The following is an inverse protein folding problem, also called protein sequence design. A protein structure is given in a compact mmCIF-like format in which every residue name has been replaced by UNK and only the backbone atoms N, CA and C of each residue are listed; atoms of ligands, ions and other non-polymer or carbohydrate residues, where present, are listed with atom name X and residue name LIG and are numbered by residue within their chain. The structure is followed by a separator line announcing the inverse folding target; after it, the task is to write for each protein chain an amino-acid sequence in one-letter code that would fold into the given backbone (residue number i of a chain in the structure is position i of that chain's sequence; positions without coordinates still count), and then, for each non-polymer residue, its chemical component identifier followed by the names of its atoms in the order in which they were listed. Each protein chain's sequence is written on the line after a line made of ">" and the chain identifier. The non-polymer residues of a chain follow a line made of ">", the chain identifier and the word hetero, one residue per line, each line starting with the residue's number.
data_IF_332554738639
#
_entry.id   IF_332554738639
#
_cell.length_a   1.000
_cell.length_b   1.000
_cell.length_c   1.000
_cell.angle_alpha   90.00
_cell.angle_beta   90.00
_cell.angle_gamma   90.00
#
_symmetry.space_group_name_H-M   'P 1'
#
loop_
_entity.id
_entity.type
_entity.pdbx_description
1 polymer ?
#
# COMPACT_ATOMS: atom_id res chain seq x y z
N UNK A 1 -5.45 -1.80 11.99
CA UNK A 1 -6.17 -0.85 12.68
C UNK A 1 -5.48 0.26 11.53
N UNK A 2 -4.10 0.48 10.92
CA UNK A 2 -3.28 1.00 10.52
C UNK A 2 -4.38 1.80 9.57
N UNK A 3 -4.86 0.97 8.89
CA UNK A 3 -6.11 1.52 7.50
C UNK A 3 -6.48 2.33 8.11
N UNK A 4 -7.24 2.35 9.07
CA UNK A 4 -8.50 3.45 9.31
C UNK A 4 -8.03 4.89 10.02
N UNK A 5 -6.55 4.23 10.45
CA UNK A 5 -5.99 5.60 11.55
C UNK A 5 -5.52 6.61 9.95
N UNK A 6 -4.56 5.72 8.77
CA UNK A 6 -3.93 6.05 7.70
C UNK A 6 -5.53 7.24 6.75
N UNK A 7 -6.86 6.43 6.73
CA UNK A 7 -8.21 6.94 6.05
C UNK A 7 -8.03 8.27 6.91
N UNK A 8 -8.23 7.95 8.15
CA UNK A 8 -8.99 9.17 9.09
C UNK A 8 -7.73 10.29 8.79
N UNK A 9 -6.56 10.07 9.00
CA UNK A 9 -5.55 11.22 9.32
C UNK A 9 -5.67 11.81 7.82
N UNK A 10 -5.87 11.19 6.42
CA UNK A 10 -5.67 11.23 5.09
C UNK A 10 -7.43 12.07 4.80
N UNK A 11 -8.13 12.32 5.41
CA UNK A 11 -9.28 13.02 4.65
C UNK A 11 -9.64 14.24 4.70
N UNK A 12 -8.64 15.28 4.84
CA UNK A 12 -8.96 16.68 4.46
C UNK A 12 -7.94 16.80 3.58
N UNK A 13 -7.31 16.06 3.14
CA UNK A 13 -6.07 15.83 2.10
C UNK A 13 -7.24 16.58 0.38
N UNK A 14 -7.35 17.43 -0.35
CA UNK A 14 -7.85 17.70 -1.12
C UNK A 14 -7.51 17.04 -2.44
N UNK A 15 -7.81 16.00 -3.14
CA UNK A 15 -7.14 15.75 -4.37
C UNK A 15 -6.53 14.22 -4.22
N UNK A 16 -6.41 13.96 -2.81
CA UNK A 16 -5.85 12.60 -2.23
C UNK A 16 -6.84 11.19 -2.38
N UNK A 17 -6.99 10.95 -3.43
CA UNK A 17 -7.52 9.61 -4.00
C UNK A 17 -7.17 8.49 -2.85
N UNK A 18 -8.13 7.94 -1.92
CA UNK A 18 -7.41 6.72 -1.16
C UNK A 18 -8.66 5.50 -1.50
N UNK A 19 -7.81 4.18 -1.46
CA UNK A 19 -8.78 2.68 -2.05
C UNK A 19 -8.07 1.76 -0.90
N UNK A 20 -8.58 0.89 -0.99
CA UNK A 20 -8.44 -0.50 -0.20
C UNK A 20 -7.35 -1.11 -0.83
N UNK A 21 -6.07 -1.66 -0.95
CA UNK A 21 -5.45 -2.89 -1.48
C UNK A 21 -5.32 -4.02 -0.29
N UNK A 22 -5.87 -5.13 -0.76
CA UNK A 22 -5.64 -6.47 0.46
C UNK A 22 -4.98 -7.65 -0.46
N UNK A 23 -3.67 -7.95 -0.01
CA UNK A 23 -2.86 -9.15 0.01
C UNK A 23 -3.46 -10.93 0.20
N UNK A 24 -3.31 -11.18 -0.15
CA UNK A 24 -3.56 -12.86 0.04
C UNK A 24 -1.92 -13.25 -0.19
N UNK A 25 -1.25 -13.65 0.79
CA UNK A 25 -0.38 -14.64 0.54
C UNK A 25 -0.30 -15.83 1.22
N UNK A 26 1.06 -16.92 0.52
CA UNK A 26 1.02 -18.00 1.32
C UNK A 26 2.60 -18.51 1.63
N UNK A 27 2.66 -18.98 2.53
CA UNK A 27 4.29 -19.33 3.31
C UNK A 27 3.80 -20.40 4.14
N UNK A 28 4.61 -21.18 3.68
CA UNK A 28 4.77 -22.77 4.28
C UNK A 28 3.79 -23.38 4.39
N UNK A 29 2.43 -23.45 3.74
CA UNK A 29 1.03 -23.21 3.87
C UNK A 29 -0.02 -23.20 4.75
N UNK A 30 1.19 -21.89 5.57
CA UNK A 30 -0.07 -20.42 5.94
C UNK A 30 -0.36 -19.73 5.30
N UNK A 31 -1.74 -19.32 5.27
CA UNK A 31 -2.17 -18.05 4.31
C UNK A 31 -1.90 -17.01 5.19
N UNK A 32 -1.87 -15.90 4.90
CA UNK A 32 -1.21 -14.20 5.72
C UNK A 32 -2.31 -13.71 4.22
N UNK A 33 -2.96 -12.27 5.26
CA UNK A 33 -3.69 -11.79 5.16
C UNK A 33 -3.06 -10.10 5.44
N UNK A 34 -2.75 -9.14 4.22
CA UNK A 34 -2.31 -8.10 4.64
C UNK A 34 -3.13 -7.13 3.75
N UNK A 35 -3.41 -5.42 4.60
CA UNK A 35 -4.30 -4.57 3.83
C UNK A 35 -3.63 -3.11 4.21
N UNK A 36 -3.24 -2.57 3.45
CA UNK A 36 -2.51 -1.30 2.88
C UNK A 36 -3.80 0.13 2.17
N UNK A 37 -3.19 1.04 2.68
CA UNK A 37 -4.12 2.13 2.33
C UNK A 37 -3.58 2.56 0.92
N UNK A 38 -3.70 1.90 -0.21
CA UNK A 38 -3.37 2.69 -1.46
C UNK A 38 -3.84 4.14 -1.32
N UNK A 39 -2.94 5.03 -1.90
CA UNK A 39 -3.32 6.36 -2.06
C UNK A 39 -2.54 6.83 -3.30
N UNK A 40 -3.38 8.18 -3.89
CA UNK A 40 -3.24 8.46 -5.77
C UNK A 40 -3.07 9.96 -5.60
N UNK A 41 -2.54 10.94 -5.77
CA UNK A 41 -2.08 12.33 -6.22
C UNK A 41 -1.76 12.67 -7.45
N UNK A 42 -3.03 12.82 -7.95
CA UNK A 42 -3.06 13.53 -9.63
C UNK A 42 -2.86 12.31 -10.35
N UNK A 43 -1.62 12.02 -10.58
CA UNK A 43 -0.48 10.71 -11.67
C UNK A 43 -0.01 9.47 -10.76
N UNK A 44 0.15 10.04 -9.72
CA UNK A 44 1.44 9.30 -8.87
C UNK A 44 0.45 8.52 -7.57
N UNK A 45 1.13 7.29 -7.42
CA UNK A 45 0.39 6.04 -6.61
C UNK A 45 1.69 6.04 -5.70
N UNK A 46 0.59 5.52 -4.05
CA UNK A 46 1.68 5.29 -2.68
C UNK A 46 0.83 4.70 -2.30
N UNK A 47 1.40 3.85 -0.96
CA UNK A 47 0.77 3.52 0.09
C UNK A 47 0.95 4.03 1.05
N UNK A 48 0.31 3.31 2.33
CA UNK A 48 0.71 3.93 3.87
C UNK A 48 -0.27 2.79 4.36
N UNK A 49 0.64 1.90 5.53
CA UNK A 49 0.31 0.98 6.44
C UNK A 49 1.12 0.47 7.16
N UNK A 50 0.79 -0.40 7.96
CA UNK A 50 1.62 -1.10 9.16
C UNK A 50 2.15 -2.70 8.79
N UNK A 51 2.86 -2.65 8.64
CA UNK A 51 3.70 -4.12 8.17
C UNK A 51 4.91 -4.43 9.30
N UNK A 52 5.29 -5.97 9.80
CA UNK A 52 6.23 -6.32 10.62
C UNK A 52 7.96 -5.89 9.40
N UNK A 53 7.52 -5.80 7.93
CA UNK A 53 8.60 -5.66 7.45
C UNK A 53 8.59 -4.16 6.61
N UNK A 54 9.04 -3.44 6.69
CA UNK A 54 9.57 -2.39 6.18
C UNK A 54 9.11 -1.90 4.74
N UNK A 55 9.51 -3.04 3.63
CA UNK A 55 9.03 -3.08 2.51
C UNK A 55 7.59 -3.25 2.42
N UNK A 56 6.90 -3.60 3.55
CA UNK A 56 5.58 -4.19 3.07
C UNK A 56 4.31 -3.26 3.75
N UNK A 57 5.23 -2.04 3.79
CA UNK A 57 3.87 -0.76 4.24
C UNK A 57 4.19 0.50 3.62
N UNK A 58 4.75 1.10 4.09
CA UNK A 58 5.42 2.50 3.49
C UNK A 58 5.42 2.69 1.68
N UNK A 59 4.73 3.41 1.06
CA UNK A 59 5.37 3.12 -0.43
C UNK A 59 5.40 4.96 -0.59
N UNK A 60 6.49 5.84 -1.20
CA UNK A 60 6.19 7.13 -1.22
C UNK A 60 5.43 7.37 -2.41
N UNK A 61 4.74 8.83 -2.14
CA UNK A 61 4.78 9.77 -3.72
C UNK A 61 5.36 10.62 -4.35
N UNK A 62 6.73 10.07 -4.91
CA UNK A 62 8.09 10.25 -4.89
C UNK A 62 7.57 10.38 -6.64
N UNK A 63 6.96 10.18 -7.53
CA UNK A 63 6.65 9.44 -8.77
C UNK A 63 7.83 8.66 -9.45
N UNK A 64 8.23 7.71 -8.52
CA UNK A 64 8.50 6.11 -8.49
C UNK A 64 7.53 4.98 -9.57
N UNK A 65 6.28 5.34 -8.80
CA UNK A 65 5.14 4.75 -9.29
C UNK A 65 4.06 5.80 -10.15
N UNK A 66 4.25 5.71 -11.18
CA UNK A 66 3.58 6.59 -12.61
C UNK A 66 2.08 5.39 -12.82
N UNK A 67 2.20 4.25 -12.22
CA UNK A 67 0.55 3.31 -12.47
C UNK A 67 0.55 2.94 -11.50
N UNK A 68 -0.42 2.24 -11.29
CA UNK A 68 -1.11 1.32 -9.81
C UNK A 68 -0.37 -0.09 -10.11
N UNK A 69 0.26 -0.66 -11.33
CA UNK A 69 0.68 -1.92 -11.86
C UNK A 69 1.92 -1.50 -10.77
N UNK A 70 3.07 -0.70 -11.28
CA UNK A 70 4.45 -0.93 -10.36
C UNK A 70 4.19 -0.97 -9.25
N UNK A 71 3.06 -0.36 -8.43
CA UNK A 71 3.15 -0.07 -7.29
C UNK A 71 2.90 -1.46 -6.60
N UNK A 72 1.52 -2.28 -7.28
CA UNK A 72 1.61 -3.87 -7.16
C UNK A 72 2.33 -4.46 -7.46
N UNK A 73 3.44 -4.37 -8.06
CA UNK A 73 4.68 -5.23 -8.53
C UNK A 73 6.01 -4.81 -8.04
N UNK A 74 6.15 -3.93 -6.81
CA UNK A 74 6.76 -3.72 -6.25
C UNK A 74 6.59 -4.32 -4.70
N UNK A 75 5.37 -4.60 -4.55
CA UNK A 75 4.62 -5.58 -2.76
C UNK A 75 4.84 -6.86 -3.55
N UNK A 76 4.65 -7.19 -4.62
CA UNK A 76 4.69 -8.71 -4.90
C UNK A 76 6.39 -9.50 -4.94
N UNK A 77 7.25 -8.25 -5.40
CA UNK A 77 8.52 -8.18 -4.93
C UNK A 77 8.93 -8.47 -3.76
N UNK A 78 8.28 -7.62 -2.92
CA UNK A 78 8.57 -7.56 -1.45
C UNK A 78 8.62 -8.93 -0.57
N UNK A 79 7.10 -9.35 -0.90
CA UNK A 79 6.71 -10.92 -0.90
C UNK A 79 7.70 -11.86 -1.04
N UNK A 80 8.52 -11.88 -2.11
CA UNK A 80 9.46 -12.86 -2.66
C UNK A 80 11.11 -13.01 -1.92
N UNK A 81 10.99 -11.64 -1.35
CA UNK A 81 12.04 -11.48 -0.53
C UNK A 81 11.91 -12.19 0.58
#
# INVERSE_FOLDING_TARGET
>A
EAFLIGLYLTTGIVGLDRFNISFKTRFNSVVYRHVILGVKFGQIYGAVGISRRSDLAYKPLNGSYDSLSKLIDDFIGAYRN
#
